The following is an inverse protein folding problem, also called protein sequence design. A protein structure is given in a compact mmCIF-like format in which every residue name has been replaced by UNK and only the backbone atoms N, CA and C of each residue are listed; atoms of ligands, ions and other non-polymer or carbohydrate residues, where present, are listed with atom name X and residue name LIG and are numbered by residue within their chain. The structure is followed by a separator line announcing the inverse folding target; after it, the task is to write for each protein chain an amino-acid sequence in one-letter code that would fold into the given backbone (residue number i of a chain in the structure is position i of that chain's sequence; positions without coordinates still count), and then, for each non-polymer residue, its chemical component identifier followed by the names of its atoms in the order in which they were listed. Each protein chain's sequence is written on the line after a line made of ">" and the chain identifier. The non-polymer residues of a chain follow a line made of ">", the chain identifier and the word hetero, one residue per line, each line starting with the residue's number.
data_IF_655081922788
#
_entry.id   IF_655081922788
#
_cell.length_a   1.000
_cell.length_b   1.000
_cell.length_c   1.000
_cell.angle_alpha   90.00
_cell.angle_beta   90.00
_cell.angle_gamma   90.00
#
_symmetry.space_group_name_H-M   'P 1'
#
loop_
_entity.id
_entity.type
_entity.pdbx_description
1 polymer ?
#
# COMPACT_ATOMS: atom_id res chain seq x y z
N UNK A 1 9.71 16.86 15.85
CA UNK A 1 10.61 15.74 15.28
C UNK A 1 10.28 14.19 15.37
N UNK A 2 9.11 13.69 16.38
CA UNK A 2 8.72 12.09 16.01
C UNK A 2 7.84 11.83 15.24
N UNK A 3 7.40 12.36 14.35
CA UNK A 3 6.66 11.71 12.95
C UNK A 3 7.44 11.17 11.62
N UNK A 4 8.37 11.91 11.58
CA UNK A 4 9.57 11.18 10.46
C UNK A 4 10.55 10.50 11.48
N UNK A 5 10.30 9.33 12.18
CA UNK A 5 10.69 8.64 12.76
C UNK A 5 9.29 7.57 12.60
N UNK A 6 8.06 7.59 12.55
CA UNK A 6 7.16 6.55 12.57
C UNK A 6 6.82 5.51 11.26
N UNK A 7 6.79 4.63 10.82
CA UNK A 7 6.85 3.55 9.50
C UNK A 7 4.93 4.64 9.14
N UNK A 8 4.20 4.22 10.42
CA UNK A 8 2.50 4.97 9.48
C UNK A 8 2.70 5.98 8.79
N UNK A 9 4.47 7.34 9.16
CA UNK A 9 4.55 8.58 8.71
C UNK A 9 4.54 8.04 7.06
N UNK A 10 5.99 7.31 6.99
CA UNK A 10 6.61 7.17 5.89
C UNK A 10 5.94 6.07 4.31
N UNK A 11 5.09 5.06 5.10
CA UNK A 11 4.34 4.77 4.36
C UNK A 11 3.74 5.18 3.08
N UNK A 12 2.16 6.04 3.91
CA UNK A 12 1.70 6.34 3.20
C UNK A 12 2.37 7.45 2.18
N UNK A 13 3.43 8.23 2.63
CA UNK A 13 3.88 9.39 1.89
C UNK A 13 4.90 8.78 0.67
N UNK A 14 5.31 7.20 1.12
CA UNK A 14 6.16 6.99 -0.01
C UNK A 14 4.73 5.84 -1.40
N UNK A 15 3.71 5.48 -0.94
CA UNK A 15 2.71 5.58 -1.58
C UNK A 15 2.39 6.83 -2.38
N UNK A 16 2.13 8.03 -1.82
CA UNK A 16 1.47 9.16 -2.43
C UNK A 16 2.46 9.50 -3.92
N UNK A 17 3.95 9.58 -3.61
CA UNK A 17 4.84 9.58 -4.43
C UNK A 17 5.16 8.48 -5.38
N UNK A 18 4.88 7.13 -5.02
CA UNK A 18 4.52 6.52 -5.93
C UNK A 18 3.09 6.96 -7.49
N UNK A 19 2.08 7.00 -6.23
CA UNK A 19 0.67 7.84 -7.23
C UNK A 19 1.41 8.79 -7.76
N UNK A 20 1.64 9.92 -7.36
CA UNK A 20 2.36 11.13 -8.45
C UNK A 20 3.31 10.86 -9.25
N UNK A 21 3.99 9.50 -9.39
CA UNK A 21 5.13 9.54 -10.60
C UNK A 21 4.33 8.41 -11.38
N UNK A 22 2.89 7.98 -10.94
CA UNK A 22 2.30 7.21 -12.03
C UNK A 22 1.54 8.22 -12.55
N UNK A 23 0.69 8.98 -12.17
CA UNK A 23 0.39 10.44 -12.66
C UNK A 23 0.91 11.17 -13.53
N UNK A 24 2.39 11.05 -13.50
CA UNK A 24 3.17 11.89 -14.28
C UNK A 24 3.76 11.17 -15.45
N UNK A 25 3.06 9.50 -15.65
CA UNK A 25 3.18 8.41 -16.73
C UNK A 25 4.41 7.52 -16.51
N UNK A 26 4.82 7.51 -15.23
CA UNK A 26 5.79 6.62 -15.13
C UNK A 26 5.71 4.88 -15.48
N UNK A 27 4.27 4.67 -15.06
CA UNK A 27 3.56 3.49 -14.73
C UNK A 27 4.29 2.89 -13.72
N UNK A 28 4.59 3.22 -12.79
CA UNK A 28 5.15 2.58 -11.52
C UNK A 28 4.40 2.01 -10.96
N UNK A 29 3.16 2.78 -10.62
CA UNK A 29 2.03 2.20 -9.70
C UNK A 29 1.24 0.91 -10.01
N UNK A 30 1.43 0.96 -11.36
CA UNK A 30 0.54 -0.30 -12.02
C UNK A 30 1.73 -1.45 -11.98
N UNK A 31 2.59 -1.40 -12.09
CA UNK A 31 3.77 -2.65 -11.64
C UNK A 31 3.62 -2.97 -10.00
N UNK A 32 3.92 -1.77 -9.28
CA UNK A 32 3.54 -2.02 -7.41
C UNK A 32 2.26 -2.68 -7.41
N UNK A 33 1.59 -2.01 -7.76
CA UNK A 33 0.32 -2.87 -7.24
C UNK A 33 -0.34 -3.95 -7.65
N UNK A 34 0.37 -4.42 -9.53
CA UNK A 34 0.02 -5.95 -9.97
C UNK A 34 1.21 -6.95 -9.22
N UNK A 35 2.02 -6.20 -8.31
CA UNK A 35 2.94 -7.69 -7.60
C UNK A 35 3.16 -7.44 -6.31
N UNK A 36 2.33 -6.12 -5.50
CA UNK A 36 1.97 -6.57 -4.31
C UNK A 36 0.67 -7.98 -3.90
N UNK A 37 1.48 -8.25 -2.99
CA UNK A 37 0.32 -9.59 -2.70
C UNK A 37 -0.94 -9.74 -2.12
N UNK A 38 -1.40 -8.77 -1.01
CA UNK A 38 -2.54 -8.43 -0.88
C UNK A 38 -3.52 -8.26 -2.30
N UNK A 39 -2.88 -7.60 -3.15
CA UNK A 39 -3.64 -7.08 -4.42
C UNK A 39 -3.85 -8.10 -5.29
N UNK A 40 -2.58 -8.31 -5.47
CA UNK A 40 -2.92 -9.56 -6.33
C UNK A 40 -4.21 -10.57 -5.74
N UNK A 41 -4.46 -10.87 -4.55
CA UNK A 41 -4.98 -12.35 -4.11
C UNK A 41 -6.77 -11.74 -4.09
N UNK A 42 -6.74 -9.67 -3.78
CA UNK A 42 -7.92 -9.27 -4.32
C UNK A 42 -8.65 -9.00 -5.28
N UNK A 43 -7.78 -8.91 -6.42
CA UNK A 43 -7.98 -8.66 -7.74
C UNK A 43 -8.83 -9.98 -8.07
N UNK A 44 -8.39 -11.46 -7.40
CA UNK A 44 -9.04 -12.56 -8.00
C UNK A 44 -10.26 -13.28 -6.88
N UNK A 45 -10.63 -12.19 -6.33
CA UNK A 45 -11.71 -12.10 -5.57
C UNK A 45 -12.88 -11.23 -5.54
N UNK A 46 -14.56 -11.70 -6.11
CA UNK A 46 -15.34 -11.07 -6.02
C UNK A 46 -16.00 -10.55 -4.66
N UNK A 47 -16.35 -9.24 -4.17
CA UNK A 47 -16.40 -8.12 -5.31
C UNK A 47 -15.21 -7.33 -5.74
N UNK A 48 -13.90 -7.59 -4.80
CA UNK A 48 -13.20 -6.67 -5.24
C UNK A 48 -12.10 -6.62 -6.67
N UNK A 49 -12.65 -7.34 -7.75
CA UNK A 49 -12.34 -7.07 -8.71
C UNK A 49 -12.27 -6.19 -9.22
N UNK A 50 -13.95 -5.80 -9.79
CA UNK A 50 -14.67 -5.27 -9.77
C UNK A 50 -14.28 -3.62 -9.48
N UNK A 51 -14.49 -3.97 -8.27
CA UNK A 51 -13.85 -2.55 -7.30
C UNK A 51 -12.31 -1.90 -7.94
N UNK A 52 -11.52 -3.08 -8.25
CA UNK A 52 -9.76 -2.59 -8.29
C UNK A 52 -9.91 -3.00 -10.06
N UNK A 53 -10.43 -3.19 -10.75
CA UNK A 53 -9.91 -3.64 -12.54
C UNK A 53 -10.98 -3.06 -13.19
N UNK A 54 -10.79 -2.20 -14.39
CA UNK A 54 -11.57 -1.74 -15.25
C UNK A 54 -11.63 -3.57 -16.27
N UNK A 55 -12.60 -3.80 -16.75
CA UNK A 55 -12.47 -4.93 -17.52
C UNK A 55 -12.05 -5.12 -18.88
N UNK A 56 -11.73 -3.48 -19.21
CA UNK A 56 -11.19 -3.20 -20.71
C UNK A 56 -9.43 -3.94 -20.83
N UNK A 57 -9.14 -4.08 -19.17
CA UNK A 57 -7.85 -4.15 -19.36
C UNK A 57 -6.89 -5.76 -19.29
N UNK A 58 -7.83 -6.81 -19.87
CA UNK A 58 -7.96 -7.78 -20.17
C UNK A 58 -7.43 -8.56 -21.42
N UNK A 59 -7.20 -7.23 -22.42
CA UNK A 59 -7.23 -7.60 -23.55
C UNK A 59 -5.39 -7.44 -24.32
N UNK A 60 -4.52 -6.78 -23.14
CA UNK A 60 -3.52 -6.55 -24.13
C UNK A 60 -1.98 -6.80 -23.20
N UNK A 61 -1.33 -7.40 -22.36
CA UNK A 61 -0.56 -7.82 -21.73
C UNK A 61 -0.55 -7.57 -20.41
N UNK A 62 -0.64 -8.42 -19.31
CA UNK A 62 -0.90 -8.85 -18.07
C UNK A 62 0.03 -7.11 -17.38
N UNK A 63 1.26 -6.49 -17.92
CA UNK A 63 1.94 -5.34 -17.33
C UNK A 63 0.72 -3.96 -17.27
N UNK A 64 -0.43 -4.06 -18.34
CA UNK A 64 -1.05 -3.29 -18.71
C UNK A 64 -2.26 -3.12 -17.94
N UNK A 65 -2.59 -3.41 -16.87
CA UNK A 65 -3.93 -3.62 -16.38
C UNK A 65 -4.61 -2.54 -15.45
N UNK A 66 -5.07 -1.91 -16.20
CA UNK A 66 -5.89 -0.30 -15.62
C UNK A 66 -6.30 -0.28 -14.29
N UNK A 67 -5.65 -0.35 -12.85
CA UNK A 67 -6.46 0.32 -11.98
C UNK A 67 -7.19 1.06 -12.04
N UNK A 68 -8.70 1.03 -11.41
CA UNK A 68 -9.16 2.24 -10.43
C UNK A 68 -8.57 2.58 -9.72
N UNK A 69 -9.32 3.87 -9.14
CA UNK A 69 -8.58 4.37 -7.76
C UNK A 69 -8.81 3.75 -7.06
N UNK A 70 -9.55 2.87 -6.79
CA UNK A 70 -9.94 2.40 -5.71
C UNK A 70 -9.10 1.49 -5.12
N UNK A 71 -8.55 0.83 -6.30
CA UNK A 71 -7.12 -0.22 -5.76
C UNK A 71 -6.18 0.70 -5.36
N UNK A 72 -5.38 1.76 -5.66
CA UNK A 72 -4.54 2.63 -4.99
C UNK A 72 -4.87 2.54 -3.69
N UNK A 73 -6.34 2.87 -3.43
CA UNK A 73 -7.14 3.75 -2.47
C UNK A 73 -7.15 2.47 -1.60
N UNK A 74 -7.54 1.08 -1.53
CA UNK A 74 -7.23 -0.15 -1.00
C UNK A 74 -5.89 0.14 -0.53
N UNK A 75 -4.76 -0.22 -1.57
CA UNK A 75 -3.16 -0.47 -1.24
C UNK A 75 -2.45 0.69 -0.15
N UNK A 76 -3.09 1.99 -0.39
CA UNK A 76 -2.46 2.86 0.79
C UNK A 76 -3.32 2.54 2.33
N UNK A 77 -4.30 2.26 2.32
CA UNK A 77 -4.91 1.71 3.33
C UNK A 77 -4.33 0.10 4.04
N UNK A 78 -4.17 -0.61 3.53
CA UNK A 78 -2.92 -1.69 3.72
C UNK A 78 -1.53 -1.59 4.33
N UNK A 79 -1.04 -0.15 2.82
CA UNK A 79 0.55 0.13 3.87
C UNK A 79 0.34 1.58 5.19
N UNK A 80 -0.68 1.69 5.10
CA UNK A 80 -0.81 2.80 6.30
C UNK A 80 -1.33 1.57 7.76
N UNK A 81 -2.05 0.53 7.75
CA UNK A 81 -2.29 -0.19 8.57
C UNK A 81 -1.16 -1.59 8.82
N UNK A 82 -0.29 -1.65 8.03
CA UNK A 82 1.28 -2.14 8.15
C UNK A 82 1.89 -1.17 9.01
N UNK A 83 2.24 0.22 8.90
CA UNK A 83 2.59 1.49 9.40
C UNK A 83 2.56 1.35 10.95
N UNK A 84 1.01 1.43 11.13
CA UNK A 84 0.35 1.31 12.31
C UNK A 84 1.07 0.07 13.18
N UNK A 85 0.88 -0.84 12.71
CA UNK A 85 1.23 -2.39 13.44
C UNK A 85 2.44 -2.22 13.56
N UNK A 86 3.80 -1.61 12.82
CA UNK A 86 4.88 -2.02 13.15
C UNK A 86 5.45 -0.98 14.02
N UNK A 87 4.92 0.65 14.21
CA UNK A 87 4.97 0.98 15.37
C UNK A 87 4.20 0.95 16.37
N UNK A 88 3.51 0.16 16.65
CA UNK A 88 2.77 -0.09 17.61
C UNK A 88 3.31 -1.63 18.25
N UNK A 89 4.05 -2.39 17.62
CA UNK A 89 4.75 -3.52 17.77
C UNK A 89 6.51 -2.85 18.24
N UNK A 90 7.03 -1.78 17.84
CA UNK A 90 7.99 -0.80 18.59
C UNK A 90 7.87 -0.86 19.95
N UNK A 91 6.30 0.36 19.79
CA UNK A 91 6.19 0.57 20.67
C UNK A 91 6.24 -0.44 22.32
N UNK A 92 5.52 -1.65 21.74
CA UNK A 92 5.12 -2.71 22.95
C UNK A 92 6.63 -3.19 23.12
N UNK A 93 7.49 -3.43 22.26
CA UNK A 93 8.78 -3.88 22.44
C UNK A 93 9.65 -3.22 23.80
N UNK A 94 9.69 -1.26 23.08
CA UNK A 94 10.02 -0.28 23.92
C UNK A 94 10.02 -0.54 25.42
N UNK A 95 8.42 -0.88 25.66
CA UNK A 95 7.75 -0.83 26.88
C UNK A 95 8.69 -2.34 27.57
N UNK A 96 8.49 -3.05 26.70
CA UNK A 96 8.97 -4.40 27.79
C UNK A 96 10.06 -4.97 27.72
N UNK A 97 11.13 -4.08 27.33
CA UNK A 97 12.80 -4.41 27.35
C UNK A 97 13.12 -3.29 28.11
N UNK A 98 12.68 -2.13 28.80
CA UNK A 98 13.10 -0.77 29.29
C UNK A 98 11.76 -0.15 30.86
N UNK A 99 11.78 -2.28 31.79
CA UNK A 99 10.59 -1.66 32.80
C UNK A 99 11.68 -1.12 33.83
N UNK A 100 12.92 -1.16 34.09
CA UNK A 100 13.35 -0.13 34.82
C UNK A 100 13.81 1.09 35.22
N UNK A 101 13.64 1.86 33.83
CA UNK A 101 14.02 3.41 34.10
C UNK A 101 13.02 4.42 34.10
N UNK A 102 12.17 4.08 35.12
CA UNK A 102 10.29 4.91 35.52
C UNK A 102 10.52 4.53 36.97
#
# INVERSE_FOLDING_TARGET
>A
MFLLRKFTFWFPVMNIIIYLSDYLGSGLANIILSQFPPNTWLIRAEPFRDWMINESAFGGSSILVTFRFTAYLIHFCFFLSIGFVLDYIIHLFKSRLFPLAR
#
